data_IF_104293053692
#
_entry.id   IF_104293053692
#
_cell.length_a   1.000
_cell.length_b   1.000
_cell.length_c   1.000
_cell.angle_alpha   90.00
_cell.angle_beta   90.00
_cell.angle_gamma   90.00
#
_symmetry.space_group_name_H-M   'P 1'
#
loop_
_entity.id
_entity.type
_entity.pdbx_description
1 polymer ?
#
# COMPACT_ATOMS: atom_id res chain seq x y z
N UNK A 1 -7.24 -15.05 -37.70
CA UNK A 1 -7.01 -15.49 -36.47
C UNK A 1 -7.44 -14.40 -35.53
N UNK A 2 -8.23 -14.64 -35.12
CA UNK A 2 -8.97 -12.70 -34.82
C UNK A 2 -8.68 -13.28 -32.92
N UNK A 3 -8.09 -11.39 -32.98
CA UNK A 3 -7.93 -11.21 -31.66
C UNK A 3 -8.98 -11.35 -30.80
N UNK A 4 -8.48 -12.25 -29.39
CA UNK A 4 -9.92 -12.02 -28.21
C UNK A 4 -9.51 -10.46 -27.47
N UNK A 5 -10.06 -9.49 -28.11
CA UNK A 5 -10.37 -7.92 -27.36
C UNK A 5 -10.95 -8.22 -26.06
N UNK A 6 -10.20 -8.58 -24.54
CA UNK A 6 -10.35 -8.55 -23.29
C UNK A 6 -10.81 -7.10 -22.82
N UNK A 7 -12.50 -6.42 -23.37
CA UNK A 7 -12.71 -5.11 -23.03
C UNK A 7 -11.98 -4.28 -21.38
N UNK A 8 -11.74 -3.79 -22.07
CA UNK A 8 -11.40 -2.97 -20.75
C UNK A 8 -12.44 -1.88 -20.78
N UNK A 9 -12.65 -1.65 -19.42
CA UNK A 9 -13.62 -0.87 -18.66
C UNK A 9 -13.31 0.50 -18.86
N UNK A 10 -14.49 1.12 -19.67
CA UNK A 10 -14.51 2.64 -20.53
C UNK A 10 -14.91 3.10 -19.32
N UNK A 11 -14.48 4.29 -18.36
CA UNK A 11 -15.01 5.24 -17.87
C UNK A 11 -14.62 4.91 -15.91
N UNK A 12 -14.09 6.25 -15.93
CA UNK A 12 -13.01 6.47 -14.59
C UNK A 12 -12.08 7.50 -14.80
N UNK A 13 -12.11 8.65 -15.35
CA UNK A 13 -10.96 10.00 -14.84
C UNK A 13 -10.95 10.14 -13.78
N UNK A 14 -9.92 9.46 -12.67
CA UNK A 14 -10.07 9.97 -11.29
C UNK A 14 -9.32 9.12 -10.27
N UNK A 15 -8.72 7.69 -10.71
CA UNK A 15 -8.20 6.87 -9.81
C UNK A 15 -6.75 6.85 -10.33
N UNK A 16 -6.63 6.46 -11.05
CA UNK A 16 -5.33 6.36 -11.86
C UNK A 16 -4.25 7.43 -11.77
N UNK A 17 -4.36 8.59 -11.33
CA UNK A 17 -3.75 9.65 -12.22
C UNK A 17 -3.08 10.24 -10.24
N UNK A 18 -3.31 9.65 -9.53
CA UNK A 18 -3.08 9.87 -7.99
C UNK A 18 -1.89 9.22 -7.65
N UNK A 19 -1.92 7.93 -7.68
CA UNK A 19 -0.31 7.28 -8.01
C UNK A 19 0.84 7.29 -8.11
N UNK A 20 0.42 7.96 -9.56
CA UNK A 20 1.95 8.15 -10.14
C UNK A 20 2.55 9.00 -9.87
N UNK A 21 1.94 10.36 -8.89
CA UNK A 21 2.68 11.69 -8.54
C UNK A 21 3.31 11.25 -7.11
N UNK A 22 2.72 10.06 -6.54
CA UNK A 22 3.18 9.65 -4.70
C UNK A 22 4.58 8.85 -4.90
N UNK A 23 4.38 7.82 -6.14
CA UNK A 23 5.80 7.37 -6.45
C UNK A 23 6.99 8.06 -6.87
N UNK A 24 6.37 8.67 -7.95
CA UNK A 24 7.70 9.51 -8.46
C UNK A 24 8.52 10.46 -7.30
N UNK A 25 7.81 11.30 -6.32
CA UNK A 25 8.21 11.90 -5.41
C UNK A 25 9.30 11.15 -4.84
N UNK A 26 9.03 9.96 -4.43
CA UNK A 26 9.99 9.10 -3.41
C UNK A 26 11.22 9.09 -3.98
N UNK A 27 11.70 8.81 -5.75
CA UNK A 27 12.77 8.30 -6.24
C UNK A 27 12.93 7.01 -5.80
N UNK A 28 11.96 6.23 -5.74
CA UNK A 28 12.44 4.36 -5.07
C UNK A 28 11.10 3.62 -5.65
N UNK A 29 11.32 2.81 -6.22
CA UNK A 29 10.31 1.53 -6.90
C UNK A 29 9.15 1.14 -5.76
N UNK A 30 7.87 1.67 -5.95
CA UNK A 30 6.86 0.69 -5.37
C UNK A 30 6.20 -0.46 -5.71
N UNK A 31 6.72 -1.54 -4.61
CA UNK A 31 6.74 -3.13 -5.50
C UNK A 31 4.98 -3.39 -4.68
N UNK A 32 4.73 -3.13 -4.08
CA UNK A 32 3.45 -3.16 -3.24
C UNK A 32 2.14 -1.94 -2.99
N UNK A 33 1.28 -2.35 -3.30
CA UNK A 33 0.04 -1.27 -2.38
C UNK A 33 -1.15 -2.15 -2.27
N UNK A 34 -1.51 -1.44 -0.79
CA UNK A 34 -3.14 -2.26 -0.24
C UNK A 34 -3.56 -1.22 0.11
N UNK A 35 -5.13 -1.62 0.19
CA UNK A 35 -6.18 -0.37 0.48
C UNK A 35 -6.94 -0.86 1.86
N UNK A 36 -7.36 -0.19 2.71
CA UNK A 36 -8.44 -0.30 4.07
C UNK A 36 -9.86 -0.76 3.02
N UNK A 37 -10.42 -1.35 4.23
CA UNK A 37 -11.77 -2.25 3.98
C UNK A 37 -12.72 -0.97 4.14
N UNK A 38 -12.37 0.26 4.35
CA UNK A 38 -13.38 1.03 4.32
C UNK A 38 -12.82 1.97 3.70
N UNK A 39 -12.09 2.42 2.21
CA UNK A 39 -11.10 2.80 1.09
C UNK A 39 -10.82 3.58 1.75
N UNK A 40 -10.20 4.35 3.36
CA UNK A 40 -10.05 5.56 3.46
C UNK A 40 -8.24 5.65 4.01
N UNK A 41 -7.75 4.45 3.51
CA UNK A 41 -6.23 4.27 3.60
C UNK A 41 -5.32 3.91 2.70
N UNK A 42 -3.95 3.60 2.54
CA UNK A 42 -3.83 3.39 1.28
C UNK A 42 -2.20 2.78 2.10
N UNK A 43 -2.01 1.96 2.05
CA UNK A 43 -0.47 1.52 2.46
C UNK A 43 0.31 1.15 1.02
N UNK A 44 1.47 1.45 1.21
CA UNK A 44 2.27 1.25 -0.25
C UNK A 44 4.20 1.19 0.37
N UNK A 45 4.80 -0.18 -0.12
CA UNK A 45 5.87 -0.72 0.39
C UNK A 45 6.74 -1.03 -1.18
N UNK A 46 8.10 -0.83 -0.46
CA UNK A 46 9.13 -0.33 -2.43
C UNK A 46 10.59 -0.86 -1.37
N UNK A 47 11.29 -0.59 -2.53
CA UNK A 47 12.77 -0.69 -2.06
C UNK A 47 13.42 -0.61 -1.26
N UNK A 48 13.24 0.70 -0.50
CA UNK A 48 13.45 1.51 0.60
C UNK A 48 13.19 1.07 1.99
N UNK A 49 12.51 -0.40 2.18
CA UNK A 49 12.17 -0.83 3.04
C UNK A 49 11.00 -0.87 4.15
N UNK A 50 10.68 0.82 3.82
CA UNK A 50 9.82 1.94 4.80
C UNK A 50 8.11 1.32 4.33
N UNK A 51 7.28 1.11 4.74
CA UNK A 51 5.65 1.25 4.91
C UNK A 51 5.44 2.41 5.09
N UNK A 52 4.74 2.93 3.91
CA UNK A 52 3.99 4.41 4.02
C UNK A 52 2.81 4.42 3.84
N UNK A 53 1.79 5.09 5.43
CA UNK A 53 0.31 4.84 5.33
C UNK A 53 -0.06 5.97 4.67
N UNK A 54 -0.95 6.24 3.92
CA UNK A 54 -1.27 7.81 3.30
C UNK A 54 -3.10 7.26 3.81
N UNK A 55 -3.75 8.61 4.25
CA UNK A 55 -4.99 9.40 4.29
C UNK A 55 -5.27 9.49 2.19
N UNK A 56 -6.31 8.55 1.96
CA UNK A 56 -6.78 9.17 0.94
C UNK A 56 -8.86 8.73 0.80
N UNK A 57 -8.96 9.33 2.19
CA UNK A 57 -10.67 9.77 2.39
C UNK A 57 -10.74 10.41 1.86
N UNK A 58 -10.64 11.53 1.35
CA UNK A 58 -10.97 12.83 0.26
C UNK A 58 -10.79 11.93 -1.35
N UNK A 59 -10.73 10.89 -1.24
CA UNK A 59 -10.69 10.25 -2.79
C UNK A 59 -12.24 9.47 -3.43
N UNK A 60 -12.98 9.69 -2.17
CA UNK A 60 -14.44 9.27 -1.81
C UNK A 60 -15.11 9.83 -3.15
N UNK A 61 -15.26 9.15 -4.62
CA UNK A 61 -15.99 9.59 -5.49
C UNK A 61 -17.30 9.66 -5.61
N UNK A 62 -17.83 9.96 -4.86
CA UNK A 62 -19.46 9.61 -4.17
C UNK A 62 -20.04 10.30 -5.34
N UNK A 63 -19.58 11.98 -5.59
CA UNK A 63 -20.11 12.81 -6.72
C UNK A 63 -19.35 12.72 -7.85
N UNK A 64 -20.15 12.30 -9.31
CA UNK A 64 -19.09 12.70 -10.63
C UNK A 64 -18.89 13.78 -10.96
N UNK A 65 -18.26 14.11 -10.02
CA UNK A 65 -17.43 16.07 -10.05
C UNK A 65 -16.02 15.52 -9.99
N UNK A 66 -15.64 15.79 -11.15
CA UNK A 66 -14.18 16.05 -11.27
C UNK A 66 -13.86 16.64 -10.16
N UNK A 67 -12.80 16.30 -9.56
CA UNK A 67 -11.96 17.54 -8.21
C UNK A 67 -11.10 18.55 -8.94
N UNK A 68 -11.92 19.95 -9.27
CA UNK A 68 -11.53 20.88 -10.05
C UNK A 68 -10.29 21.51 -9.58
N UNK A 69 -9.74 21.51 -8.05
CA UNK A 69 -9.16 21.87 -7.41
C UNK A 69 -8.22 21.13 -6.64
N UNK A 70 -6.35 20.99 -6.91
CA UNK A 70 -5.71 20.59 -5.50
C UNK A 70 -6.20 20.92 -4.19
N UNK A 71 -6.99 21.79 -3.73
CA UNK A 71 -6.73 22.39 -2.62
C UNK A 71 -7.70 21.75 -1.11
N UNK A 72 -8.34 20.83 -2.06
CA UNK A 72 -9.35 19.89 -1.42
C UNK A 72 -9.33 18.49 -0.95
N UNK A 73 -8.04 18.13 -1.53
CA UNK A 73 -7.61 16.68 -2.01
C UNK A 73 -6.30 16.24 -0.27
N UNK A 74 -6.80 16.54 0.68
CA UNK A 74 -6.36 15.82 2.17
C UNK A 74 -5.64 14.77 1.60
N UNK A 75 -4.77 14.32 0.96
CA UNK A 75 -3.71 13.23 0.52
C UNK A 75 -2.80 13.04 1.45
N UNK A 76 -2.65 12.76 3.07
CA UNK A 76 -1.33 13.52 3.70
C UNK A 76 -0.73 12.19 4.34
N UNK A 77 0.14 11.83 4.18
CA UNK A 77 1.30 10.87 5.16
C UNK A 77 0.95 10.77 6.23
N UNK A 78 0.26 9.96 6.61
CA UNK A 78 -0.10 9.96 8.32
C UNK A 78 0.93 9.17 9.13
N UNK A 79 1.46 7.86 8.51
CA UNK A 79 2.68 7.23 9.18
C UNK A 79 3.59 6.45 8.27
N UNK A 80 4.77 6.23 8.72
CA UNK A 80 5.34 5.27 8.24
C UNK A 80 5.71 4.24 9.43
N UNK A 81 5.95 3.22 8.53
CA UNK A 81 6.66 2.14 9.63
C UNK A 81 8.29 1.70 8.93
N UNK A 82 8.99 1.55 9.68
CA UNK A 82 10.51 1.13 9.77
C UNK A 82 10.68 -0.07 10.56
N UNK A 83 11.53 -0.91 10.00
CA UNK A 83 11.85 -2.17 10.72
C UNK A 83 12.17 -3.42 9.99
N UNK A 84 11.79 -3.54 8.48
CA UNK A 84 12.25 -4.26 7.61
C UNK A 84 13.89 -3.62 7.26
N UNK A 85 14.66 -4.95 6.87
CA UNK A 85 16.08 -5.17 6.81
C UNK A 85 16.18 -4.94 5.43
N UNK A 86 15.50 -5.18 4.00
CA UNK A 86 15.15 -4.85 2.87
C UNK A 86 13.81 -4.71 2.36
N UNK A 87 13.67 -4.38 1.00
CA UNK A 87 12.12 -4.36 -0.36
C UNK A 87 11.32 -5.15 0.60
N UNK A 88 10.31 -4.36 0.22
CA UNK A 88 8.59 -5.06 0.80
C UNK A 88 8.45 -5.29 -0.15
N UNK A 89 7.97 -6.80 -0.35
CA UNK A 89 7.48 -7.81 -1.13
C UNK A 89 5.94 -8.11 -1.76
N UNK A 90 5.21 -7.93 -0.22
CA UNK A 90 3.47 -7.66 -0.18
C UNK A 90 3.17 -7.38 0.78
N UNK A 91 2.48 -6.42 0.78
CA UNK A 91 1.64 -5.36 2.05
C UNK A 91 -0.02 -6.03 1.80
N UNK A 92 -0.88 -6.12 3.15
CA UNK A 92 -2.16 -6.39 3.20
C UNK A 92 -2.76 -5.45 4.29
N UNK A 93 -3.95 -5.02 4.51
CA UNK A 93 -4.43 -4.46 5.57
C UNK A 93 -5.45 -5.65 6.12
N UNK A 94 -5.47 -5.64 7.23
CA UNK A 94 -6.25 -6.46 7.97
C UNK A 94 -7.11 -5.73 8.82
N UNK A 95 -8.61 -6.28 9.35
CA UNK A 95 -10.21 -5.75 9.65
C UNK A 95 -9.76 -4.95 11.28
N UNK A 96 -8.46 -5.20 11.28
CA UNK A 96 -8.36 -4.63 12.88
C UNK A 96 -7.74 -3.37 12.74
N UNK A 97 -7.58 -2.44 11.63
CA UNK A 97 -6.48 -1.52 11.56
C UNK A 97 -4.91 -1.79 11.65
N UNK A 98 -4.28 -2.67 11.34
CA UNK A 98 -3.43 -3.65 10.99
C UNK A 98 -2.79 -3.96 9.77
N UNK A 99 -1.09 -3.15 9.65
CA UNK A 99 -0.79 -3.79 7.97
C UNK A 99 -0.05 -5.20 8.39
N UNK A 100 -0.02 -6.33 7.37
CA UNK A 100 0.93 -7.30 7.23
C UNK A 100 1.70 -7.08 6.31
N UNK A 101 3.10 -7.65 6.36
CA UNK A 101 4.08 -6.90 5.70
C UNK A 101 5.16 -8.38 5.19
N UNK A 102 5.49 -8.93 3.43
CA UNK A 102 6.52 -9.70 3.63
C UNK A 102 7.30 -8.64 3.36
N UNK A 103 8.89 -9.16 3.35
CA UNK A 103 9.88 -8.56 2.83
C UNK A 103 11.08 -9.91 2.77
N UNK A 104 12.05 -9.31 1.20
CA UNK A 104 13.06 -10.09 0.68
C UNK A 104 13.92 -10.16 2.61
N UNK A 105 13.77 -9.32 2.96
CA UNK A 105 14.60 -9.93 5.19
C UNK A 105 14.34 -10.94 5.30
N UNK A 106 13.35 -11.94 5.16
CA UNK A 106 12.67 -13.32 5.37
C UNK A 106 12.31 -12.94 6.40
N UNK A 107 11.22 -11.68 7.15
CA UNK A 107 10.52 -11.87 8.01
C UNK A 107 8.93 -11.51 7.42
N UNK A 108 8.06 -11.68 7.87
CA UNK A 108 6.98 -11.21 7.89
C UNK A 108 6.23 -10.34 9.40
N UNK A 109 5.66 -8.83 9.36
CA UNK A 109 5.71 -8.31 9.92
C UNK A 109 4.33 -8.04 10.24
N UNK A 110 3.74 -7.59 11.45
CA UNK A 110 2.27 -7.27 11.42
C UNK A 110 2.47 -5.55 12.11
N UNK A 111 2.00 -4.83 11.87
CA UNK A 111 2.10 -3.21 12.47
C UNK A 111 0.51 -2.96 12.55
N UNK A 112 0.58 -2.36 13.71
CA UNK A 112 -1.03 -1.90 14.67
C UNK A 112 -1.15 -0.24 14.09
N UNK A 113 -1.66 0.61 13.79
CA UNK A 113 -1.85 1.46 13.32
C UNK A 113 -2.61 2.33 14.32
N UNK A 114 -2.57 1.97 15.16
CA UNK A 114 -3.85 2.43 16.44
C UNK A 114 -2.25 3.05 17.11
N UNK A 115 -1.28 1.80 17.84
CA UNK A 115 -0.54 1.82 18.29
C UNK A 115 1.17 2.69 17.59
N UNK A 116 0.64 2.60 16.28
CA UNK A 116 1.99 2.98 15.77
C UNK A 116 3.40 2.71 15.37
N UNK A 117 3.45 0.89 16.03
CA UNK A 117 4.69 0.32 15.97
C UNK A 117 4.33 -1.07 15.53
N UNK A 118 5.58 -2.12 15.40
CA UNK A 118 5.26 -3.41 15.30
C UNK A 118 4.95 -4.47 16.34
N UNK A 119 4.26 -5.04 16.14
CA UNK A 119 3.68 -5.99 17.13
C UNK A 119 4.00 -7.49 16.82
N UNK A 120 4.31 -7.92 15.92
CA UNK A 120 4.88 -9.20 15.47
C UNK A 120 5.32 -8.95 14.36
N UNK A 121 6.64 -9.97 14.47
CA UNK A 121 7.63 -10.56 13.72
C UNK A 121 7.80 -12.14 13.67
N UNK A 122 7.41 -12.94 12.26
CA UNK A 122 7.75 -14.17 11.89
C UNK A 122 8.87 -14.03 10.91
N UNK A 123 9.46 -15.23 11.26
CA UNK A 123 10.62 -16.08 10.05
C UNK A 123 10.10 -17.18 9.75
N UNK A 124 10.31 -17.42 8.21
CA UNK A 124 10.39 -18.52 7.68
C UNK A 124 11.04 -19.26 8.58
N UNK A 125 10.53 -20.77 9.30
CA UNK A 125 11.39 -21.74 9.88
C UNK A 125 11.87 -22.54 8.69
N UNK A 126 13.05 -22.43 8.50
CA UNK A 126 13.94 -23.15 7.73
C UNK A 126 14.34 -24.31 9.28
N UNK A 127 12.81 -25.04 9.53
CA UNK A 127 13.45 -26.17 10.38
C UNK A 127 14.52 -27.39 9.78
N UNK A 128 15.57 -27.06 9.79
CA UNK A 128 17.02 -28.09 9.72
C UNK A 128 16.84 -29.29 10.41
N UNK A 129 16.16 -30.27 10.14
CA UNK A 129 15.22 -31.68 10.96
C UNK A 129 16.76 -32.08 10.04
N UNK A 130 17.77 -32.26 10.92
CA UNK A 130 19.09 -32.95 10.98
C UNK A 130 18.60 -34.33 11.63
N UNK A 131 18.00 -35.08 10.59
CA UNK A 131 18.13 -36.89 11.17
C UNK A 131 19.67 -37.61 10.99
#
# INVERSE_FOLDING_TARGET
MGSIASKLPKGGVGTEFVLDEFAQSMGIGVNCAGISEDQSLLATGGDNSIIYIWDISSISTADDTPITSNADCHHELLTTFEGHERYITDLQFTNDLCVISASADTTVRKWDLTKGSCVAVSRSALQLNEQ
#
